data_IF_739111096419
#
_entry.id   IF_739111096419
#
_cell.length_a   1.000
_cell.length_b   1.000
_cell.length_c   1.000
_cell.angle_alpha   90.00
_cell.angle_beta   90.00
_cell.angle_gamma   90.00
#
_symmetry.space_group_name_H-M   'P 1'
#
loop_
_entity.id
_entity.type
_entity.pdbx_description
1 polymer ?
#
# COMPACT_ATOMS: atom_id res chain seq x y z
N UNK A 1 -11.47 13.31 -40.25
CA UNK A 1 -13.16 12.72 -40.68
C UNK A 1 -12.61 11.49 -40.19
N UNK A 2 -13.08 9.98 -39.12
CA UNK A 2 -13.33 8.87 -38.77
C UNK A 2 -12.19 8.27 -38.87
N UNK A 3 -11.98 7.72 -37.44
CA UNK A 3 -10.66 6.75 -37.28
C UNK A 3 -11.65 5.64 -36.49
N UNK A 4 -11.45 4.44 -37.35
CA UNK A 4 -12.44 3.68 -37.24
C UNK A 4 -11.96 2.83 -35.82
N UNK A 5 -13.38 2.69 -34.95
CA UNK A 5 -13.06 1.86 -33.81
C UNK A 5 -12.76 0.38 -33.82
N UNK A 6 -11.92 -0.16 -33.23
CA UNK A 6 -11.67 -1.34 -33.15
C UNK A 6 -12.63 -2.36 -32.44
N UNK A 7 -13.60 -3.09 -32.72
CA UNK A 7 -14.10 -3.81 -31.91
C UNK A 7 -13.53 -5.33 -31.76
N UNK A 8 -13.40 -5.70 -29.49
CA UNK A 8 -12.77 -6.62 -29.26
C UNK A 8 -13.51 -7.95 -30.04
N UNK A 9 -13.11 -8.99 -30.67
CA UNK A 9 -13.92 -9.84 -30.65
C UNK A 9 -13.90 -11.06 -29.52
N UNK A 10 -15.08 -10.96 -28.38
CA UNK A 10 -14.83 -12.13 -27.76
C UNK A 10 -15.17 -13.41 -28.47
N UNK A 11 -14.17 -14.38 -27.86
CA UNK A 11 -13.79 -15.86 -28.31
C UNK A 11 -15.20 -16.41 -27.51
N UNK A 12 -16.39 -16.56 -28.35
CA UNK A 12 -17.59 -17.29 -27.25
C UNK A 12 -17.09 -18.85 -27.42
N UNK A 13 -16.49 -19.43 -25.73
CA UNK A 13 -16.27 -20.89 -25.41
C UNK A 13 -17.84 -21.47 -25.52
N UNK A 14 -18.18 -22.21 -26.73
CA UNK A 14 -19.15 -23.21 -26.57
C UNK A 14 -19.08 -24.50 -26.24
N UNK A 15 -19.14 -24.06 -24.57
CA UNK A 15 -19.12 -25.63 -23.63
C UNK A 15 -20.22 -26.75 -24.05
N UNK A 16 -21.03 -26.33 -25.17
CA UNK A 16 -21.57 -27.68 -25.70
C UNK A 16 -21.02 -29.15 -26.30
N UNK A 17 -20.29 -28.14 -26.63
CA UNK A 17 -19.38 -29.48 -28.15
C UNK A 17 -18.68 -30.84 -27.47
N UNK A 18 -18.21 -30.24 -25.93
CA UNK A 18 -17.09 -31.09 -25.31
C UNK A 18 -17.15 -31.61 -23.89
N UNK A 19 -18.50 -31.90 -24.12
CA UNK A 19 -19.03 -32.49 -22.47
C UNK A 19 -18.93 -33.77 -22.71
N UNK A 20 -18.59 -34.22 -22.07
CA UNK A 20 -18.34 -36.19 -21.88
C UNK A 20 -19.31 -36.52 -21.32
N UNK A 21 -20.44 -37.94 -21.86
CA UNK A 21 -21.34 -38.97 -21.50
C UNK A 21 -21.71 -38.81 -19.78
N UNK A 22 -20.21 -38.73 -19.03
CA UNK A 22 -20.37 -38.80 -17.63
C UNK A 22 -20.49 -37.29 -16.66
N UNK A 23 -20.75 -35.93 -17.25
CA UNK A 23 -20.71 -35.13 -17.02
C UNK A 23 -22.46 -34.26 -17.68
N UNK A 24 -23.14 -35.27 -18.55
CA UNK A 24 -24.24 -35.11 -18.87
C UNK A 24 -25.08 -35.98 -17.75
N UNK A 25 -24.90 -37.29 -17.65
CA UNK A 25 -25.70 -38.01 -16.47
C UNK A 25 -25.59 -37.03 -15.21
N UNK A 26 -24.23 -36.43 -14.99
CA UNK A 26 -24.33 -35.88 -13.62
C UNK A 26 -24.96 -34.69 -13.40
N UNK A 27 -25.52 -34.01 -14.86
CA UNK A 27 -26.66 -32.77 -14.88
C UNK A 27 -27.69 -33.31 -15.29
N UNK A 28 -27.97 -34.10 -15.88
CA UNK A 28 -29.30 -35.01 -15.36
C UNK A 28 -29.73 -35.34 -14.33
N UNK A 29 -29.09 -36.09 -13.11
CA UNK A 29 -29.33 -36.50 -11.89
C UNK A 29 -29.17 -34.97 -10.85
N UNK A 30 -28.98 -33.55 -11.33
CA UNK A 30 -28.45 -32.93 -10.04
C UNK A 30 -30.26 -31.72 -10.47
N UNK A 31 -30.90 -32.74 -11.03
CA UNK A 31 -32.81 -32.08 -11.20
C UNK A 31 -33.62 -32.43 -9.69
N UNK A 32 -32.71 -32.82 -8.54
CA UNK A 32 -33.55 -33.16 -7.57
C UNK A 32 -33.49 -32.77 -6.16
N UNK A 33 -32.15 -32.37 -5.78
CA UNK A 33 -32.09 -31.50 -4.96
C UNK A 33 -30.96 -30.34 -5.24
N UNK A 34 -31.21 -29.16 -5.60
CA UNK A 34 -30.73 -28.19 -5.58
C UNK A 34 -29.56 -27.31 -4.37
N UNK A 35 -28.33 -27.82 -4.79
CA UNK A 35 -27.59 -27.44 -3.28
C UNK A 35 -27.64 -26.68 -2.47
N UNK A 36 -28.38 -25.35 -3.64
CA UNK A 36 -28.31 -23.86 -3.26
C UNK A 36 -29.60 -23.86 -2.14
N UNK A 37 -30.59 -25.02 -2.10
CA UNK A 37 -31.94 -24.75 -1.34
C UNK A 37 -31.17 -25.43 0.13
N UNK A 38 -30.18 -26.72 -0.08
CA UNK A 38 -30.34 -26.73 1.35
C UNK A 38 -29.01 -26.10 1.95
N UNK A 39 -28.25 -24.79 1.22
CA UNK A 39 -27.51 -24.34 1.98
C UNK A 39 -27.96 -23.08 2.28
N UNK A 40 -29.24 -22.96 1.85
CA UNK A 40 -30.11 -21.77 2.25
C UNK A 40 -30.53 -21.89 3.04
N UNK A 41 -31.36 -23.47 3.46
CA UNK A 41 -32.19 -23.75 4.68
C UNK A 41 -31.19 -23.87 5.72
N UNK A 42 -29.75 -24.30 5.75
CA UNK A 42 -28.61 -23.91 6.78
C UNK A 42 -28.40 -22.68 6.99
N UNK A 43 -28.30 -21.73 5.94
CA UNK A 43 -27.90 -20.28 6.47
C UNK A 43 -29.03 -19.53 7.43
N UNK A 44 -30.28 -20.02 6.91
CA UNK A 44 -31.60 -19.29 7.73
C UNK A 44 -31.79 -19.71 9.39
N UNK A 45 -30.81 -21.26 9.31
CA UNK A 45 -30.99 -21.77 10.93
C UNK A 45 -29.95 -21.70 11.53
N UNK A 46 -28.78 -21.28 11.16
CA UNK A 46 -27.62 -20.64 11.47
C UNK A 46 -27.55 -18.91 12.06
N UNK A 47 -28.58 -18.39 11.40
CA UNK A 47 -28.63 -17.24 11.53
C UNK A 47 -29.51 -16.70 12.38
N UNK A 48 -30.63 -17.71 13.31
CA UNK A 48 -31.36 -18.01 14.73
C UNK A 48 -30.40 -18.17 15.64
N UNK A 49 -29.08 -19.15 15.53
CA UNK A 49 -28.41 -19.48 16.49
C UNK A 49 -26.90 -18.49 16.71
N UNK A 50 -27.12 -17.11 15.36
CA UNK A 50 -26.50 -15.93 16.06
C UNK A 50 -25.10 -17.01 15.91
N UNK A 51 -24.52 -17.66 15.00
CA UNK A 51 -23.18 -18.95 14.70
C UNK A 51 -22.58 -17.82 13.13
N UNK A 52 -23.01 -17.66 12.62
CA UNK A 52 -22.75 -17.11 11.19
C UNK A 52 -21.36 -16.44 12.22
N UNK A 53 -20.49 -16.71 10.95
CA UNK A 53 -19.15 -15.25 11.18
C UNK A 53 -19.39 -14.43 10.28
N UNK A 54 -19.89 -13.36 10.63
CA UNK A 54 -19.86 -12.11 10.19
C UNK A 54 -18.19 -11.95 9.56
N UNK A 55 -18.32 -11.69 8.33
CA UNK A 55 -17.23 -11.73 7.24
C UNK A 55 -17.12 -9.85 7.56
N UNK A 56 -16.02 -10.22 8.39
CA UNK A 56 -15.60 -9.03 8.25
C UNK A 56 -14.78 -8.04 7.79
N UNK A 57 -15.46 -7.20 6.87
CA UNK A 57 -15.28 -6.35 5.94
C UNK A 57 -13.72 -5.65 5.99
N UNK A 58 -12.87 -6.56 5.41
CA UNK A 58 -11.53 -5.86 5.90
C UNK A 58 -11.29 -4.38 5.06
N UNK A 59 -12.02 -3.36 5.99
CA UNK A 59 -11.80 -1.47 5.29
C UNK A 59 -10.43 -1.45 4.95
N UNK A 60 -10.56 -1.79 3.29
CA UNK A 60 -9.17 -1.52 2.70
C UNK A 60 -9.16 0.02 2.51
N UNK A 61 -7.75 0.74 3.65
CA UNK A 61 -7.10 1.89 3.28
C UNK A 61 -6.52 1.69 2.20
N UNK A 62 -6.96 3.26 1.28
CA UNK A 62 -6.19 3.46 -0.04
C UNK A 62 -4.48 3.14 -0.14
N UNK A 63 -4.53 2.85 -1.03
CA UNK A 63 -2.63 2.97 -0.75
C UNK A 63 -2.44 4.14 -1.05
N UNK A 64 -1.00 4.21 0.28
CA UNK A 64 -0.16 5.56 0.10
C UNK A 64 0.10 5.89 -1.19
N UNK A 65 0.64 7.03 -1.30
CA UNK A 65 0.91 7.89 -2.32
C UNK A 65 2.72 7.66 -2.52
N UNK A 66 3.24 7.60 -1.46
CA UNK A 66 4.84 7.36 -1.32
C UNK A 66 5.12 6.76 0.02
N UNK A 67 6.15 5.50 -0.40
CA UNK A 67 6.62 4.97 0.93
C UNK A 67 7.82 5.08 0.75
N UNK A 68 8.50 5.64 1.86
CA UNK A 68 10.36 5.57 2.31
C UNK A 68 10.50 4.80 3.22
N UNK A 69 11.73 4.25 2.83
CA UNK A 69 12.55 3.62 4.11
C UNK A 69 13.23 4.32 4.52
N UNK A 70 13.50 4.45 6.22
CA UNK A 70 14.38 5.59 6.69
C UNK A 70 15.38 4.69 7.86
N UNK A 71 16.18 4.91 7.95
CA UNK A 71 16.87 4.22 8.70
C UNK A 71 18.17 5.07 9.61
N UNK A 72 18.27 4.73 10.80
CA UNK A 72 19.68 5.63 11.61
C UNK A 72 20.58 4.47 11.42
N UNK A 73 22.30 5.33 11.17
CA UNK A 73 23.56 4.97 11.04
C UNK A 73 23.29 3.60 12.37
N UNK A 74 23.23 4.08 13.74
CA UNK A 74 22.90 3.19 14.44
C UNK A 74 22.42 2.09 14.12
N UNK A 75 21.10 1.65 13.64
CA UNK A 75 20.13 0.78 13.27
C UNK A 75 20.47 0.18 12.29
N UNK A 76 20.31 -1.32 11.93
CA UNK A 76 20.15 -2.09 10.77
C UNK A 76 19.32 -2.67 9.93
N UNK A 77 17.56 -2.27 10.80
CA UNK A 77 16.36 -1.97 9.90
C UNK A 77 16.26 -0.93 9.60
N UNK A 78 15.24 -0.95 8.26
CA UNK A 78 14.76 0.61 8.18
C UNK A 78 12.87 0.45 8.63
N UNK A 79 13.17 2.11 8.89
CA UNK A 79 11.46 2.16 9.35
C UNK A 79 10.61 2.25 7.69
N UNK A 80 9.64 2.14 7.61
CA UNK A 80 8.67 2.34 6.36
C UNK A 80 7.85 3.90 6.67
N UNK A 81 8.05 4.71 6.21
CA UNK A 81 7.20 6.02 6.16
C UNK A 81 6.27 6.07 5.17
N UNK A 82 5.06 6.19 5.20
CA UNK A 82 3.90 6.25 4.13
C UNK A 82 3.05 8.22 4.66
N UNK A 83 3.36 8.45 3.14
CA UNK A 83 3.38 9.92 2.96
C UNK A 83 1.48 9.41 2.09
N UNK A 84 0.60 10.13 2.63
CA UNK A 84 -0.76 10.28 2.23
C UNK A 84 -0.51 11.28 1.08
N UNK A 85 0.12 12.42 1.71
CA UNK A 85 0.55 13.78 0.18
C UNK A 85 1.82 14.08 0.26
N UNK A 86 2.01 14.56 -0.81
CA UNK A 86 3.49 14.80 -1.26
C UNK A 86 4.34 15.79 -0.98
N UNK A 87 3.76 16.26 0.53
CA UNK A 87 4.41 17.72 1.31
C UNK A 87 5.53 17.70 2.13
N UNK A 88 6.20 18.46 1.98
CA UNK A 88 7.33 18.30 3.19
C UNK A 88 6.91 18.69 5.00
N UNK A 89 5.65 18.97 4.86
CA UNK A 89 4.69 19.40 6.12
C UNK A 89 3.95 17.80 6.67
N UNK A 90 3.87 16.96 5.54
CA UNK A 90 3.39 15.54 5.66
C UNK A 90 4.49 14.75 5.83
N UNK A 91 5.62 15.26 5.57
CA UNK A 91 7.00 14.36 5.39
C UNK A 91 7.76 14.96 7.12
N UNK A 92 7.52 15.71 7.58
CA UNK A 92 7.77 16.32 8.87
C UNK A 92 6.99 15.62 9.82
N UNK A 93 6.26 15.73 9.31
CA UNK A 93 5.13 14.66 10.54
C UNK A 93 5.53 13.27 10.76
N UNK A 94 5.42 12.78 9.52
CA UNK A 94 5.73 11.47 9.71
C UNK A 94 6.54 10.88 10.22
N UNK A 95 8.05 11.54 10.25
CA UNK A 95 9.37 11.37 10.72
C UNK A 95 9.22 11.94 11.95
N UNK A 96 8.92 12.71 12.31
CA UNK A 96 8.25 13.08 14.32
C UNK A 96 7.94 12.46 14.83
N UNK A 97 7.19 11.47 14.17
CA UNK A 97 5.43 10.23 14.85
C UNK A 97 6.56 9.01 14.66
N UNK A 98 7.51 8.72 13.66
CA UNK A 98 8.61 7.19 13.61
C UNK A 98 9.81 7.61 14.95
N UNK A 99 10.17 8.77 14.64
CA UNK A 99 11.76 8.93 15.56
C UNK A 99 11.09 9.78 17.30
N UNK A 100 9.85 9.85 17.32
CA UNK A 100 9.45 10.79 18.95
C UNK A 100 9.87 12.25 19.01
N UNK A 101 9.60 12.87 17.67
CA UNK A 101 10.41 14.01 17.74
C UNK A 101 9.37 15.10 17.82
N UNK A 102 9.43 16.06 18.74
CA UNK A 102 8.27 17.37 18.50
C UNK A 102 8.44 18.02 17.26
N UNK A 103 7.61 18.35 16.21
CA UNK A 103 7.25 18.87 14.98
C UNK A 103 8.39 20.24 14.91
N UNK A 104 7.54 20.85 15.99
CA UNK A 104 8.09 22.30 16.16
C UNK A 104 10.12 22.27 16.49
N UNK A 105 10.33 21.09 16.73
CA UNK A 105 12.05 21.09 17.13
C UNK A 105 12.57 21.32 15.49
N UNK A 106 11.71 21.01 14.42
CA UNK A 106 12.54 20.15 13.19
C UNK A 106 12.93 21.52 12.52
N UNK A 107 13.87 22.07 12.54
CA UNK A 107 13.82 23.82 11.82
C UNK A 107 13.91 23.44 10.57
N UNK A 108 14.68 22.34 10.08
CA UNK A 108 15.12 21.95 8.35
C UNK A 108 15.40 20.69 8.12
N UNK A 109 14.79 19.94 6.96
CA UNK A 109 15.21 18.76 6.51
C UNK A 109 16.32 19.12 5.56
N UNK A 110 17.39 18.32 5.38
CA UNK A 110 18.24 18.49 4.21
C UNK A 110 18.66 16.98 3.91
N UNK A 111 18.85 17.07 2.49
CA UNK A 111 19.13 15.87 1.24
C UNK A 111 20.91 15.92 1.12
N UNK A 112 21.52 15.23 1.96
CA UNK A 112 22.75 14.87 0.88
C UNK A 112 22.84 14.47 -0.33
N UNK A 113 23.35 15.10 -1.60
CA UNK A 113 23.64 14.32 -2.40
C UNK A 113 24.82 13.31 -2.61
N UNK A 114 25.22 12.84 -3.69
CA UNK A 114 26.03 12.18 -4.20
C UNK A 114 27.30 13.17 -4.46
N UNK A 115 27.18 14.30 -4.74
CA UNK A 115 28.13 14.99 -4.88
C UNK A 115 28.85 15.75 -3.55
N UNK A 116 28.28 15.65 -2.08
CA UNK A 116 28.33 16.18 -1.02
C UNK A 116 27.71 17.06 -0.72
N UNK A 117 26.85 17.93 -1.45
CA UNK A 117 26.45 19.53 -1.42
C UNK A 117 24.92 18.90 -0.43
N UNK A 118 24.52 19.78 0.22
CA UNK A 118 23.13 19.24 1.31
C UNK A 118 22.35 20.28 0.27
N UNK A 119 21.09 19.88 0.55
CA UNK A 119 20.21 20.45 -0.61
C UNK A 119 18.95 20.59 0.56
N UNK A 120 18.21 21.48 0.51
CA UNK A 120 16.64 21.72 1.61
C UNK A 120 15.58 21.22 1.04
N UNK A 121 15.23 19.92 1.76
CA UNK A 121 13.94 19.62 1.73
C UNK A 121 12.55 20.83 0.97
N UNK A 122 12.43 20.48 -0.25
CA UNK A 122 10.83 21.43 -0.50
C UNK A 122 9.87 20.57 -0.99
N UNK A 123 8.78 21.00 -1.03
CA UNK A 123 7.66 20.50 -1.95
C UNK A 123 7.74 19.64 -2.60
N UNK A 124 8.62 20.52 -3.82
CA UNK A 124 9.29 20.19 -5.57
C UNK A 124 10.21 18.86 -5.37
N UNK A 125 11.26 18.99 -3.98
CA UNK A 125 12.46 17.84 -4.00
C UNK A 125 11.51 16.87 -3.70
N UNK A 126 10.84 16.86 -2.47
CA UNK A 126 9.87 15.64 -2.54
C UNK A 126 8.85 14.57 -3.19
N UNK A 127 8.36 15.37 -4.36
CA UNK A 127 7.95 15.06 -5.25
C UNK A 127 8.89 14.24 -6.62
N UNK A 128 10.50 14.96 -5.89
CA UNK A 128 11.50 14.10 -7.26
C UNK A 128 11.37 12.85 -6.65
N UNK A 129 11.14 12.06 -5.28
CA UNK A 129 10.81 10.84 -4.55
C UNK A 129 10.70 9.96 -5.32
N UNK A 130 11.58 8.79 -5.62
CA UNK A 130 11.22 7.49 -6.02
C UNK A 130 10.22 7.14 -4.78
N UNK A 131 9.39 5.73 -5.20
CA UNK A 131 8.80 4.89 -4.56
C UNK A 131 9.50 4.11 -3.74
N UNK A 132 9.46 3.80 -2.42
CA UNK A 132 10.39 2.39 -1.96
C UNK A 132 11.70 3.33 -1.99
N UNK A 133 11.93 4.62 -1.95
CA UNK A 133 13.29 4.81 -1.92
C UNK A 133 13.95 4.86 -0.24
N UNK A 134 15.19 3.87 -0.17
CA UNK A 134 16.14 4.04 1.07
C UNK A 134 16.57 4.92 0.79
N UNK A 135 16.96 6.37 2.80
CA UNK A 135 17.66 6.42 3.06
C UNK A 135 18.05 6.14 4.68
N UNK A 136 19.63 6.46 4.35
CA UNK A 136 20.14 6.89 6.05
C UNK A 136 19.66 8.30 6.73
N UNK A 137 19.28 8.05 8.28
CA UNK A 137 18.80 9.58 8.45
C UNK A 137 19.70 9.80 9.47
N UNK A 138 20.09 11.03 9.81
CA UNK A 138 20.87 11.54 10.74
C UNK A 138 20.42 12.49 11.45
N UNK A 139 20.20 12.66 12.64
CA UNK A 139 19.59 13.52 13.45
C UNK A 139 20.38 14.33 14.81
N UNK A 140 20.40 15.47 13.86
CA UNK A 140 21.89 16.37 14.83
C UNK A 140 20.79 17.05 16.25
N UNK A 141 20.67 17.33 17.14
CA UNK A 141 20.10 17.69 18.21
C UNK A 141 21.31 18.89 18.36
N UNK A 142 20.85 19.97 19.13
CA UNK A 142 21.45 21.18 19.34
C UNK A 142 21.14 21.52 20.56
N UNK A 143 21.21 21.27 21.77
CA UNK A 143 21.10 21.40 22.94
C UNK A 143 21.01 22.96 23.69
N UNK A 144 21.38 24.00 22.42
CA UNK A 144 21.85 25.13 23.14
C UNK A 144 20.07 26.01 22.70
N UNK A 145 19.76 25.61 21.22
CA UNK A 145 18.41 26.23 20.66
C UNK A 145 17.19 25.52 20.69
N UNK A 146 17.50 23.92 21.20
CA UNK A 146 16.58 23.28 21.44
C UNK A 146 16.12 22.59 20.36
N UNK A 147 16.57 22.70 19.15
CA UNK A 147 16.20 22.62 17.92
C UNK A 147 16.78 21.21 16.85
N UNK A 148 16.23 20.46 16.46
CA UNK A 148 16.76 19.77 15.97
C UNK A 148 17.22 19.84 14.10
N UNK A 149 18.24 19.49 13.37
CA UNK A 149 18.04 19.48 12.00
C UNK A 149 18.58 17.59 11.59
N UNK A 150 17.92 17.55 10.28
CA UNK A 150 17.78 16.27 9.70
C UNK A 150 18.46 16.29 8.95
N UNK A 151 19.50 15.26 8.49
CA UNK A 151 20.21 15.21 7.16
C UNK A 151 19.70 13.52 6.89
N UNK A 152 19.08 13.57 5.22
CA UNK A 152 18.95 13.13 4.72
C UNK A 152 20.12 12.61 3.54
N UNK A 153 20.79 10.48 3.45
CA UNK A 153 21.72 10.56 2.78
C UNK A 153 21.42 9.37 1.94
N UNK A 154 21.63 9.02 1.08
CA UNK A 154 21.41 7.55 0.16
C UNK A 154 22.17 6.85 0.68
N UNK A 155 22.13 5.10 1.07
CA UNK A 155 22.64 4.67 1.64
C UNK A 155 23.91 3.89 0.12
N UNK A 156 25.45 3.40 0.60
CA UNK A 156 26.60 3.50 -0.28
C UNK A 156 25.82 2.31 -1.25
N UNK A 157 25.75 2.28 -2.61
CA UNK A 157 25.90 1.51 -3.37
C UNK A 157 26.50 0.03 -3.49
N UNK A 158 26.39 -0.95 -2.73
CA UNK A 158 26.84 -1.99 -2.70
C UNK A 158 27.26 -2.65 -3.73
#
# INVERSE_FOLDING_TARGET
MVVKIMQNECISFDSSKYCTPLLKQLREKGRKRSSSDAFRETADALDHLKLAPKIKRVVRRPPPLLTIYLRKETEKAYDAIFLEEITVEKFKEAVSLRYELTVDSIKSISLRKKSGSLIEIDDQTVKKFIDEEDFIISLDYDSAEGTCKITLSRPPSR
#
